data_IF_534885431148
#
_entry.id   IF_534885431148
#
_cell.length_a   1.000
_cell.length_b   1.000
_cell.length_c   1.000
_cell.angle_alpha   90.00
_cell.angle_beta   90.00
_cell.angle_gamma   90.00
#
_symmetry.space_group_name_H-M   'P 1'
#
loop_
_entity.id
_entity.type
_entity.pdbx_description
1 polymer ?
#
# COMPACT_ATOMS: atom_id res chain seq x y z
N UNK A 1 -16.20 6.68 11.88
CA UNK A 1 -15.46 5.65 11.41
C UNK A 1 -16.70 5.55 10.04
N UNK A 2 -15.28 5.60 9.12
CA UNK A 2 -15.97 5.65 7.57
C UNK A 2 -16.56 4.27 7.34
N UNK A 3 -17.89 3.59 6.80
CA UNK A 3 -18.68 2.57 6.12
C UNK A 3 -18.27 2.14 5.19
N UNK A 4 -17.27 1.16 4.94
CA UNK A 4 -16.86 0.23 4.19
C UNK A 4 -18.25 0.23 2.65
N UNK A 5 -19.31 -0.13 3.14
CA UNK A 5 -20.26 -0.04 2.22
C UNK A 5 -20.19 0.72 1.44
N UNK A 6 -19.97 2.51 2.02
CA UNK A 6 -19.79 3.50 1.19
C UNK A 6 -19.15 3.57 -0.30
N UNK A 7 -17.71 3.01 -0.24
CA UNK A 7 -16.59 2.88 -0.85
C UNK A 7 -16.41 1.53 -1.73
N UNK A 8 -17.69 0.84 -1.36
CA UNK A 8 -17.64 -0.72 -1.87
C UNK A 8 -17.50 -0.52 -3.52
N UNK A 9 -18.26 0.17 -4.50
CA UNK A 9 -18.59 0.29 -5.69
C UNK A 9 -17.07 0.85 -6.12
N UNK A 10 -16.52 1.54 -5.38
CA UNK A 10 -15.83 2.25 -6.10
C UNK A 10 -14.31 1.85 -6.09
N UNK A 11 -14.43 0.81 -5.25
CA UNK A 11 -13.32 -0.32 -4.99
C UNK A 11 -13.29 -1.26 -5.77
N UNK A 12 -14.51 -1.94 -6.22
CA UNK A 12 -14.83 -3.02 -6.78
C UNK A 12 -14.88 -2.73 -8.81
N UNK A 13 -15.13 -0.86 -9.25
CA UNK A 13 -14.59 -0.85 -9.94
C UNK A 13 -12.96 -0.17 -9.88
N UNK A 14 -12.21 0.09 -9.11
CA UNK A 14 -11.25 0.30 -9.18
C UNK A 14 -10.64 -1.11 -9.50
N UNK A 15 -10.59 -1.93 -8.62
CA UNK A 15 -10.26 -3.49 -9.13
C UNK A 15 -10.33 -3.91 -10.51
N UNK A 16 -11.66 -3.68 -11.20
CA UNK A 16 -11.49 -4.06 -12.63
C UNK A 16 -10.76 -3.27 -13.45
N UNK A 17 -10.16 -2.04 -13.14
CA UNK A 17 -10.06 -0.82 -14.09
C UNK A 17 -8.37 -1.26 -14.03
N UNK A 18 -7.57 -1.66 -12.62
CA UNK A 18 -6.89 -1.85 -12.45
C UNK A 18 -6.40 -3.20 -13.11
N UNK A 19 -7.22 -4.33 -13.39
CA UNK A 19 -6.71 -5.54 -13.99
C UNK A 19 -6.73 -5.38 -15.48
N UNK A 20 -7.67 -4.83 -15.94
CA UNK A 20 -7.85 -4.25 -17.49
C UNK A 20 -6.68 -3.24 -17.64
N UNK A 21 -5.95 -2.40 -16.99
CA UNK A 21 -5.07 -1.46 -17.37
C UNK A 21 -3.66 -2.29 -17.21
N UNK A 22 -3.63 -2.87 -15.89
CA UNK A 22 -2.37 -3.27 -15.96
C UNK A 22 -2.31 -4.66 -17.27
N UNK A 23 -3.17 -5.26 -17.02
CA UNK A 23 -2.84 -6.37 -18.73
C UNK A 23 -2.80 -6.16 -19.78
N UNK A 24 -2.84 -5.01 -20.08
CA UNK A 24 -2.39 -4.12 -21.30
C UNK A 24 -1.46 -3.59 -21.25
N UNK A 25 -1.09 -2.37 -20.26
CA UNK A 25 0.36 -1.44 -20.07
C UNK A 25 1.44 -2.43 -19.01
N UNK A 26 1.09 -2.94 -18.73
CA UNK A 26 2.43 -4.16 -17.86
C UNK A 26 2.16 -5.50 -17.66
N UNK A 27 2.30 -6.08 -18.80
CA UNK A 27 1.09 -7.48 -18.79
C UNK A 27 2.36 -8.65 -17.90
N UNK A 28 3.70 -8.24 -18.09
CA UNK A 28 4.78 -9.12 -17.08
C UNK A 28 4.31 -9.14 -15.84
N UNK A 29 4.14 -8.02 -14.99
CA UNK A 29 3.56 -7.33 -13.40
C UNK A 29 2.17 -7.95 -13.56
N UNK A 30 1.32 -8.21 -14.20
CA UNK A 30 0.10 -8.57 -14.08
C UNK A 30 0.36 -10.45 -14.23
N UNK A 31 1.02 -10.85 -14.84
CA UNK A 31 1.31 -12.45 -14.43
C UNK A 31 2.05 -12.57 -13.43
N UNK A 32 2.88 -11.57 -13.06
CA UNK A 32 3.01 -11.64 -11.57
C UNK A 32 2.18 -11.48 -10.72
N UNK A 33 1.08 -10.51 -10.53
CA UNK A 33 0.17 -10.72 -9.53
C UNK A 33 -0.66 -11.62 -9.27
N UNK A 34 -1.19 -12.35 -10.67
CA UNK A 34 -1.98 -13.89 -10.86
C UNK A 34 -1.27 -14.83 -10.51
N UNK A 35 0.09 -14.71 -10.20
CA UNK A 35 1.00 -16.29 -9.66
C UNK A 35 1.66 -15.56 -7.84
N UNK A 36 0.68 -14.97 -7.21
CA UNK A 36 1.02 -14.92 -6.25
C UNK A 36 0.23 -16.23 -5.25
N UNK A 37 1.11 -16.32 -4.51
CA UNK A 37 0.73 -17.69 -3.61
C UNK A 37 -0.12 -17.42 -2.25
N UNK A 38 -0.52 -17.48 -1.82
CA UNK A 38 -1.64 -17.39 -0.47
C UNK A 38 -0.58 -17.70 0.52
N UNK A 39 0.76 -17.79 0.88
CA UNK A 39 1.40 -18.29 1.63
C UNK A 39 2.35 -16.71 1.32
N UNK A 40 2.21 -16.08 0.50
CA UNK A 40 3.62 -14.90 -0.14
C UNK A 40 2.95 -13.67 0.61
N UNK A 41 1.66 -13.90 1.01
CA UNK A 41 1.32 -12.50 2.02
C UNK A 41 0.65 -13.28 3.26
N UNK A 42 1.27 -12.26 4.35
CA UNK A 42 0.70 -12.60 5.86
C UNK A 42 0.21 -11.09 6.19
N UNK A 43 -0.85 -11.25 6.98
CA UNK A 43 -1.61 -10.21 7.35
C UNK A 43 -2.05 -10.31 8.51
N UNK A 44 -1.69 -8.72 9.33
CA UNK A 44 -2.49 -9.18 10.92
C UNK A 44 -3.35 -7.98 10.85
N UNK A 45 -4.84 -8.90 11.42
CA UNK A 45 -5.75 -8.17 11.30
C UNK A 45 -5.68 -7.15 11.71
N UNK A 46 -6.33 -6.09 11.85
CA UNK A 46 -6.61 -4.55 12.62
C UNK A 46 -8.38 -4.35 12.90
N UNK A 47 -7.93 -3.34 13.69
CA UNK A 47 -9.26 -3.29 14.09
C UNK A 47 -10.16 -1.85 13.06
N UNK A 48 -9.48 -0.92 12.41
CA UNK A 48 -9.47 0.05 11.82
C UNK A 48 -8.64 0.24 10.54
N UNK A 49 -8.34 -0.72 9.95
CA UNK A 49 -7.77 -1.15 8.61
C UNK A 49 -8.06 -2.60 8.08
N UNK A 50 -8.40 -2.68 6.80
CA UNK A 50 -8.79 -3.89 6.25
C UNK A 50 -8.68 -4.45 5.03
N UNK A 51 -6.85 -3.85 4.59
CA UNK A 51 -6.47 -4.18 3.69
C UNK A 51 -6.67 -5.45 2.77
N UNK A 52 -7.20 -6.55 3.70
CA UNK A 52 -7.39 -7.97 3.21
C UNK A 52 -8.62 -7.86 1.98
N UNK A 53 -9.37 -6.95 2.27
CA UNK A 53 -11.05 -6.59 1.44
C UNK A 53 -10.44 -5.94 -0.03
N UNK A 54 -9.55 -5.19 -0.14
CA UNK A 54 -9.14 -5.21 -1.80
C UNK A 54 -8.13 -5.77 -1.80
N UNK A 55 -7.26 -6.67 -1.22
CA UNK A 55 -6.55 -8.29 -1.65
C UNK A 55 -7.73 -8.99 -2.62
N UNK A 56 -8.88 -9.54 -1.62
CA UNK A 56 -9.80 -9.95 -2.35
C UNK A 56 -10.45 -9.71 -3.50
N UNK A 57 -10.14 -8.13 -3.64
CA UNK A 57 -10.82 -7.75 -4.76
C UNK A 57 -10.08 -7.88 -6.14
N UNK A 58 -8.83 -7.44 -5.82
CA UNK A 58 -7.81 -8.10 -6.50
C UNK A 58 -7.52 -9.30 -6.94
N UNK A 59 -7.55 -10.18 -6.50
CA UNK A 59 -7.89 -11.60 -6.34
C UNK A 59 -6.36 -12.17 -6.01
N UNK A 60 -6.09 -11.65 -5.26
CA UNK A 60 -4.06 -11.93 -4.66
C UNK A 60 -5.05 -12.65 -3.36
N UNK A 61 -4.28 -14.15 -2.86
CA UNK A 61 -4.70 -14.47 -1.72
C UNK A 61 -3.40 -14.30 -0.96
N UNK A 62 -4.23 -14.37 0.40
CA UNK A 62 -3.60 -14.25 1.60
C UNK A 62 -3.43 -15.13 2.63
N UNK A 63 -2.73 -15.01 3.79
CA UNK A 63 -2.85 -15.83 5.19
C UNK A 63 -2.75 -14.68 6.07
N UNK A 64 -4.54 -14.51 6.43
CA UNK A 64 -5.61 -13.72 7.61
C UNK A 64 -5.01 -14.46 9.13
N UNK A 65 -4.27 -13.62 9.71
CA UNK A 65 -4.24 -13.75 10.86
C UNK A 65 -4.63 -12.95 12.20
N UNK A 66 -4.99 -13.68 13.57
CA UNK A 66 -5.17 -12.60 14.48
C UNK A 66 -4.10 -12.15 15.11
N UNK A 67 -3.83 -10.88 15.64
CA UNK A 67 -2.98 -10.23 16.68
C UNK A 67 -1.58 -11.50 17.99
N UNK A 68 -3.35 -11.58 18.26
CA UNK A 68 -2.98 -13.33 19.28
C UNK A 68 -2.02 -14.30 18.81
N UNK A 69 -2.21 -14.47 17.66
CA UNK A 69 -1.44 -15.93 16.64
C UNK A 69 -0.32 -14.71 16.35
N UNK A 70 0.23 -14.48 16.27
CA UNK A 70 1.49 -13.54 15.52
C UNK A 70 2.14 -14.39 16.49
N UNK A 71 2.67 -14.89 17.13
CA UNK A 71 3.50 -15.25 18.32
C UNK A 71 3.89 -16.68 17.66
N UNK A 72 3.40 -17.71 17.25
CA UNK A 72 2.81 -18.93 16.92
C UNK A 72 3.15 -18.79 15.42
N UNK A 73 3.54 -17.83 14.58
CA UNK A 73 3.67 -18.12 13.06
C UNK A 73 5.25 -17.77 13.21
N UNK A 74 5.91 -18.87 12.21
CA UNK A 74 6.94 -18.23 11.65
C UNK A 74 6.81 -17.46 10.22
N UNK A 75 7.71 -16.47 10.15
CA UNK A 75 7.87 -15.65 8.88
C UNK A 75 9.27 -15.79 8.07
N UNK A 76 8.77 -15.98 6.59
CA UNK A 76 10.07 -16.00 6.03
C UNK A 76 10.18 -15.08 5.04
N UNK A 77 11.76 -15.26 4.75
CA UNK A 77 11.80 -13.42 4.52
C UNK A 77 11.99 -13.84 2.58
N UNK A 78 11.06 -14.15 2.27
CA UNK A 78 10.40 -14.27 0.89
C UNK A 78 8.61 -14.00 1.12
N UNK A 79 8.22 -13.37 2.07
CA UNK A 79 6.77 -13.10 2.32
C UNK A 79 6.68 -11.31 1.90
N UNK A 80 5.30 -11.04 2.67
CA UNK A 80 4.87 -9.91 2.80
C UNK A 80 4.21 -10.01 4.14
N UNK A 81 4.81 -9.28 5.32
CA UNK A 81 3.91 -9.05 6.09
C UNK A 81 3.37 -7.24 6.31
N UNK A 82 1.84 -7.70 6.29
CA UNK A 82 0.74 -6.37 6.47
C UNK A 82 0.15 -6.28 7.89
N UNK A 83 0.84 -5.58 8.92
CA UNK A 83 0.13 -5.52 9.89
C UNK A 83 -0.76 -3.55 10.11
N UNK A 84 -2.13 -4.41 9.37
CA UNK A 84 -3.31 -3.22 9.68
C UNK A 84 -3.09 -2.55 11.35
N UNK A 85 -3.76 -1.40 11.32
CA UNK A 85 -4.27 -0.73 11.89
C UNK A 85 -4.79 -1.19 13.09
N UNK A 86 -4.80 -1.06 14.32
CA UNK A 86 -3.86 -0.34 15.17
C UNK A 86 -2.47 -1.13 15.43
N UNK A 87 -2.05 -2.31 15.07
CA UNK A 87 -0.97 -3.00 15.16
C UNK A 87 -0.98 -3.41 16.35
N UNK A 88 -1.63 -4.30 17.31
CA UNK A 88 -1.58 -4.48 18.62
C UNK A 88 -1.27 -5.68 19.01
N UNK A 89 -0.35 -6.14 18.56
CA UNK A 89 1.09 -7.18 18.65
C UNK A 89 1.75 -6.95 20.10
N UNK A 90 1.37 -7.72 21.21
CA UNK A 90 1.98 -7.52 22.11
C UNK A 90 3.45 -8.33 22.19
N UNK A 91 3.43 -9.47 21.51
CA UNK A 91 4.87 -10.27 21.81
C UNK A 91 5.55 -10.64 20.36
N UNK A 92 7.32 -10.59 19.84
CA UNK A 92 7.42 -11.13 18.88
C UNK A 92 7.83 -10.17 17.75
N UNK A 93 8.17 -9.04 18.92
CA UNK A 93 8.94 -8.01 17.84
C UNK A 93 10.22 -8.29 17.26
N UNK A 94 11.30 -8.82 18.29
CA UNK A 94 12.56 -9.27 17.31
C UNK A 94 12.18 -10.06 15.87
N UNK A 95 11.25 -11.00 16.05
CA UNK A 95 10.38 -11.93 15.09
C UNK A 95 10.59 -10.69 13.80
N UNK A 96 9.83 -9.37 14.09
CA UNK A 96 9.08 -8.68 12.67
C UNK A 96 11.37 -8.37 12.42
N UNK A 97 11.95 -7.57 12.94
CA UNK A 97 13.11 -7.02 13.42
C UNK A 97 13.96 -8.26 12.23
N UNK A 98 14.03 -9.57 12.94
CA UNK A 98 14.80 -10.72 12.03
C UNK A 98 14.05 -11.00 10.23
N UNK A 99 12.95 -10.99 10.64
CA UNK A 99 12.34 -11.33 9.52
C UNK A 99 12.09 -9.90 8.30
N UNK A 100 12.46 -8.52 8.72
CA UNK A 100 12.99 -7.61 7.51
C UNK A 100 14.74 -7.96 7.37
N UNK A 101 15.28 -7.55 8.19
CA UNK A 101 16.59 -8.36 8.24
C UNK A 101 17.35 -9.14 7.14
N UNK A 102 16.22 -10.25 6.99
CA UNK A 102 16.50 -11.47 6.21
C UNK A 102 16.03 -11.15 4.58
N UNK A 103 15.27 -10.44 4.50
CA UNK A 103 14.67 -9.50 3.24
C UNK A 103 13.47 -9.99 3.19
N UNK A 104 12.49 -10.17 4.12
CA UNK A 104 10.97 -9.67 4.07
C UNK A 104 10.47 -8.38 4.13
N UNK A 105 9.28 -7.94 3.48
CA UNK A 105 8.69 -6.99 3.25
C UNK A 105 7.56 -6.62 4.62
N UNK A 106 8.12 -5.41 5.11
CA UNK A 106 6.61 -5.16 5.92
C UNK A 106 5.99 -3.95 5.59
N UNK A 107 5.13 -4.22 5.41
CA UNK A 107 3.68 -3.27 5.35
C UNK A 107 2.96 -2.70 6.82
N UNK A 108 3.01 -1.45 7.69
CA UNK A 108 2.09 -1.14 8.03
C UNK A 108 1.34 0.30 8.07
N UNK A 109 -0.13 0.31 8.45
CA UNK A 109 -0.73 1.83 8.87
C UNK A 109 -0.77 2.20 10.04
N UNK A 110 -1.06 3.85 9.74
CA UNK A 110 -1.15 4.27 10.69
C UNK A 110 -0.51 4.35 12.48
N UNK A 111 -1.62 3.87 13.15
CA UNK A 111 -0.93 3.91 14.56
C UNK A 111 -0.01 2.42 14.59
N UNK A 112 0.33 1.83 14.16
CA UNK A 112 1.21 0.67 13.67
C UNK A 112 2.71 1.56 13.65
N UNK A 113 2.72 2.93 13.65
CA UNK A 113 3.71 3.95 13.87
C UNK A 113 4.31 3.63 15.14
N UNK A 114 3.75 4.30 15.92
CA UNK A 114 3.84 4.02 17.72
C UNK A 114 3.64 2.38 18.19
N UNK A 115 2.76 1.62 17.71
CA UNK A 115 2.80 0.15 18.46
C UNK A 115 4.09 -0.70 17.44
N UNK A 116 4.63 -0.37 16.42
CA UNK A 116 5.25 -1.58 15.97
C UNK A 116 6.83 -0.85 15.48
N UNK A 117 6.74 0.07 14.32
CA UNK A 117 7.64 0.54 13.84
C UNK A 117 9.09 1.53 15.01
N UNK A 118 8.23 2.16 16.12
CA UNK A 118 8.74 3.00 16.95
C UNK A 118 9.82 2.31 17.78
N UNK A 119 9.21 0.87 18.17
CA UNK A 119 9.50 -0.39 19.24
C UNK A 119 10.29 -1.46 18.54
N UNK A 120 10.41 -1.85 17.09
CA UNK A 120 11.38 -2.59 16.25
C UNK A 120 12.43 -1.80 15.69
N UNK A 121 12.08 -0.46 15.09
CA UNK A 121 12.71 -0.16 14.71
C UNK A 121 13.46 1.61 15.24
N UNK A 122 13.77 1.36 15.75
CA UNK A 122 14.06 2.62 16.73
C UNK A 122 14.96 3.61 16.23
N UNK A 123 14.93 5.35 16.20
CA UNK A 123 15.85 5.80 15.67
C UNK A 123 15.35 6.37 13.93
N UNK A 124 14.67 5.52 13.05
CA UNK A 124 14.03 5.69 12.17
C UNK A 124 12.73 7.37 11.89
N UNK A 125 12.07 6.55 12.77
CA UNK A 125 10.59 7.27 12.76
C UNK A 125 9.77 7.51 14.33
N UNK A 126 9.21 8.65 13.98
CA UNK A 126 8.55 8.66 15.44
C UNK A 126 7.11 9.32 14.98
N UNK A 127 6.04 9.07 16.04
CA UNK A 127 4.75 10.04 16.08
C UNK A 127 4.91 10.98 16.71
N UNK A 128 4.49 12.11 16.23
CA UNK A 128 4.88 13.15 16.27
C UNK A 128 4.04 13.81 17.57
N UNK A 129 3.21 12.93 18.29
CA UNK A 129 2.53 13.16 19.43
C UNK A 129 1.46 14.31 19.22
N UNK A 130 0.95 14.56 18.25
CA UNK A 130 0.08 15.51 17.77
C UNK A 130 -0.92 14.47 16.55
N UNK A 131 -2.34 14.21 17.08
CA UNK A 131 -3.00 13.36 16.19
C UNK A 131 -4.07 14.31 14.92
N UNK A 132 -3.96 13.45 13.59
CA UNK A 132 -5.11 14.33 12.92
C UNK A 132 -6.51 14.40 13.64
N UNK A 133 -7.27 15.29 12.79
CA UNK A 133 -8.51 15.41 13.09
C UNK A 133 -9.35 14.04 11.77
N UNK A 134 -10.36 13.92 11.91
CA UNK A 134 -11.27 13.53 10.68
C UNK A 134 -11.57 14.32 9.36
N UNK A 135 -10.22 14.14 8.45
CA UNK A 135 -9.48 14.98 7.59
C UNK A 135 -9.32 14.04 5.99
N UNK A 136 -9.49 14.89 5.50
CA UNK A 136 -8.84 14.56 4.10
C UNK A 136 -7.84 15.85 3.43
N UNK A 137 -7.05 15.28 2.66
CA UNK A 137 -6.12 16.20 2.69
C UNK A 137 -5.10 15.73 1.24
N UNK A 138 -4.59 16.93 0.46
CA UNK A 138 -4.44 16.61 -0.94
C UNK A 138 -3.07 16.13 -0.62
N UNK A 139 -2.80 15.25 -1.51
CA UNK A 139 -1.23 14.58 -1.79
C UNK A 139 -0.64 14.99 -2.64
N UNK A 140 0.79 14.60 -2.55
CA UNK A 140 1.94 14.77 -3.96
C UNK A 140 3.06 13.56 -3.70
N UNK A 141 2.98 13.30 -4.85
CA UNK A 141 4.38 11.78 -5.17
C UNK A 141 5.63 13.10 -4.75
N UNK A 142 5.89 12.42 -3.89
CA UNK A 142 7.64 13.27 -3.81
C UNK A 142 8.78 12.24 -4.41
N UNK A 143 8.62 10.52 -4.64
CA UNK A 143 9.38 9.85 -5.55
C UNK A 143 8.51 9.22 -6.96
N UNK A 144 8.51 9.82 -7.77
CA UNK A 144 8.00 9.73 -9.25
C UNK A 144 8.86 8.37 -9.80
N UNK A 145 9.69 8.31 -9.40
CA UNK A 145 10.70 7.10 -9.72
C UNK A 145 10.39 5.71 -9.16
N UNK A 146 9.58 6.05 -7.80
CA UNK A 146 10.02 4.61 -7.29
C UNK A 146 8.87 3.67 -7.88
N UNK A 147 8.65 2.25 -8.59
CA UNK A 147 8.39 1.69 -8.64
C UNK A 147 6.78 1.29 -8.01
N UNK A 148 6.82 1.53 -6.61
CA UNK A 148 5.74 1.24 -6.01
C UNK A 148 4.42 2.55 -6.62
N UNK A 149 4.82 3.18 -6.93
CA UNK A 149 3.93 4.46 -7.50
C UNK A 149 3.61 4.40 -8.91
N UNK A 150 4.25 3.39 -9.58
CA UNK A 150 4.26 3.36 -11.11
C UNK A 150 2.42 3.19 -11.69
N UNK A 151 1.74 3.81 -12.48
CA UNK A 151 0.79 3.75 -12.54
C UNK A 151 -0.14 4.40 -11.76
N UNK A 152 0.21 5.04 -10.69
CA UNK A 152 -1.27 5.56 -9.56
C UNK A 152 -1.54 7.12 -10.01
N UNK A 153 -0.41 7.71 -10.65
CA UNK A 153 -1.29 9.17 -10.76
C UNK A 153 -0.40 9.60 -11.93
N UNK A 154 -1.26 9.79 -13.12
CA UNK A 154 -0.84 9.97 -14.49
C UNK A 154 -1.17 11.59 -14.69
N UNK A 155 -1.97 12.43 -14.18
CA UNK A 155 -1.70 13.31 -13.81
C UNK A 155 -1.05 14.77 -13.08
N UNK A 156 -0.80 15.96 -12.93
CA UNK A 156 -0.23 16.59 -12.00
C UNK A 156 -1.18 16.86 -10.93
N UNK A 157 -2.46 16.58 -10.93
CA UNK A 157 -3.36 16.46 -10.16
C UNK A 157 -3.33 16.36 -8.32
N UNK A 158 -3.15 17.00 -7.36
CA UNK A 158 -2.99 16.73 -6.04
C UNK A 158 -4.57 15.99 -5.44
N UNK A 159 -4.45 14.48 -5.75
CA UNK A 159 -5.82 13.17 -5.01
C UNK A 159 -5.56 13.39 -3.69
N UNK A 160 -7.13 13.32 -3.28
CA UNK A 160 -7.47 13.48 -1.86
C UNK A 160 -7.36 11.87 -1.19
N UNK A 161 -6.70 12.05 -0.32
CA UNK A 161 -6.61 11.07 0.98
C UNK A 161 -7.23 10.94 2.38
N UNK A 162 -7.60 10.70 2.59
CA UNK A 162 -8.69 10.53 3.75
C UNK A 162 -7.57 9.95 4.93
N UNK A 163 -7.73 10.85 6.12
CA UNK A 163 -6.85 10.47 7.58
C UNK A 163 -8.21 10.44 8.50
N UNK A 164 -7.93 9.49 9.33
CA UNK A 164 -9.13 8.89 10.29
C UNK A 164 -8.68 9.85 11.50
N UNK A 165 -10.07 10.01 12.01
CA UNK A 165 -9.96 10.75 13.67
C UNK A 165 -8.56 9.99 14.46
N UNK A 166 -7.52 11.12 14.66
CA UNK A 166 -6.38 10.53 15.41
C UNK A 166 -5.54 9.32 14.88
N UNK A 167 -5.03 9.76 13.85
CA UNK A 167 -4.16 9.08 12.70
C UNK A 167 -2.80 9.85 13.42
N UNK A 168 -1.64 9.20 13.02
CA UNK A 168 -0.36 9.61 13.46
C UNK A 168 0.32 9.91 12.38
N UNK A 169 0.85 11.35 12.28
CA UNK A 169 1.54 11.78 11.63
C UNK A 169 2.92 11.33 11.58
N UNK A 170 3.57 10.77 10.90
CA UNK A 170 5.45 10.40 10.79
C UNK A 170 6.06 11.63 10.80
N UNK A 171 6.82 11.54 12.01
CA UNK A 171 8.25 12.42 12.13
C UNK A 171 9.71 11.59 11.17
N UNK A 172 10.00 11.79 10.87
CA UNK A 172 11.91 11.64 10.37
C UNK A 172 12.67 11.31 11.54
N UNK A 173 13.39 10.73 11.74
CA UNK A 173 14.34 10.73 12.64
C UNK A 173 15.53 10.79 11.39
N UNK A 174 15.57 9.70 10.89
CA UNK A 174 17.22 9.44 10.32
C UNK A 174 16.50 9.59 8.67
N UNK A 175 17.15 11.12 8.54
CA UNK A 175 16.77 11.48 6.78
C UNK A 175 17.71 10.97 5.76
N UNK A 176 18.42 10.33 6.31
CA UNK A 176 19.99 9.47 5.05
C UNK A 176 18.88 8.03 4.76
N UNK A 177 18.03 7.30 5.46
CA UNK A 177 17.86 6.03 5.40
C UNK A 177 16.26 6.10 5.05
N UNK A 178 15.29 7.26 5.35
CA UNK A 178 13.70 7.06 5.55
C UNK A 178 13.84 8.00 4.17
N UNK A 179 13.24 7.35 3.14
CA UNK A 179 12.05 7.90 2.38
C UNK A 179 10.88 8.34 1.98
N UNK A 180 10.52 9.52 1.75
CA UNK A 180 9.18 9.82 1.33
C UNK A 180 8.61 9.53 0.12
N UNK A 181 7.65 9.06 -0.19
CA UNK A 181 7.03 8.39 -1.37
C UNK A 181 5.65 9.31 -1.69
N UNK A 182 4.97 9.70 -0.77
CA UNK A 182 3.85 10.64 -1.16
C UNK A 182 3.91 11.77 0.36
N UNK A 183 3.61 12.61 0.22
CA UNK A 183 3.66 13.72 0.98
C UNK A 183 2.36 14.63 1.40
N UNK A 184 1.91 15.60 2.23
CA UNK A 184 1.04 16.43 1.81
C UNK A 184 1.43 17.79 2.69
N UNK A 185 1.06 18.48 1.75
CA UNK A 185 1.93 20.32 2.54
C UNK A 185 0.55 20.39 3.14
N UNK A 186 -0.93 20.09 3.26
CA UNK A 186 -2.07 20.37 3.90
C UNK A 186 -1.80 19.66 5.06
N UNK A 187 -1.20 18.13 5.21
CA UNK A 187 -1.04 17.74 6.48
C UNK A 187 -0.30 17.98 7.34
N UNK A 188 0.90 18.71 7.05
CA UNK A 188 2.18 19.79 7.40
C UNK A 188 1.54 20.66 8.09
N UNK A 189 0.82 21.68 7.12
CA UNK A 189 0.15 22.81 7.80
C UNK A 189 -0.75 22.97 8.77
N UNK A 190 -1.62 21.67 9.01
CA UNK A 190 -2.54 21.39 9.84
C UNK A 190 -2.12 21.16 11.15
N UNK A 191 -1.13 19.38 11.13
CA UNK A 191 -0.43 18.46 11.86
C UNK A 191 0.68 18.68 12.19
N UNK A 192 1.98 19.23 11.52
CA UNK A 192 2.99 19.52 11.70
C UNK A 192 4.09 18.78 10.70
N UNK A 193 3.40 17.47 10.49
CA UNK A 193 4.33 16.47 9.54
C UNK A 193 3.61 16.16 8.14
N UNK A 194 4.44 16.72 7.20
CA UNK A 194 3.67 16.30 5.59
C UNK A 194 4.32 14.63 5.38
N UNK A 195 4.70 13.43 5.69
CA UNK A 195 4.83 12.56 5.09
C UNK A 195 3.73 11.45 5.30
N UNK A 196 2.82 11.05 4.34
CA UNK A 196 1.83 10.22 3.72
C UNK A 196 2.31 8.86 3.92
N UNK A 197 3.58 8.88 2.68
CA UNK A 197 3.89 7.17 3.19
C UNK A 197 5.34 7.58 2.76
N UNK A 198 6.40 6.55 3.58
CA UNK A 198 7.61 6.32 3.46
C UNK A 198 7.81 4.53 3.61
N UNK A 199 8.96 4.86 2.99
CA UNK A 199 9.38 3.52 2.57
C UNK A 199 11.70 3.77 3.31
N UNK A 200 12.09 2.81 4.02
CA UNK A 200 13.19 2.60 4.48
C UNK A 200 13.74 0.93 4.23
N UNK A 201 15.07 0.54 4.00
CA UNK A 201 15.49 -0.62 3.86
C UNK A 201 16.00 -1.03 5.54
N UNK A 202 16.04 -2.05 5.61
CA UNK A 202 16.80 -2.83 7.12
C UNK A 202 17.37 -4.45 6.26
N UNK A 203 18.22 -4.35 6.86
CA UNK A 203 19.32 -5.52 5.88
C UNK A 203 19.17 -6.13 4.16
N UNK A 204 18.55 -6.75 4.03
CA UNK A 204 18.43 -7.00 2.72
C UNK A 204 16.43 -6.34 2.78
N UNK A 205 15.90 -6.38 3.67
CA UNK A 205 14.12 -6.29 3.38
C UNK A 205 13.98 -4.55 3.86
N UNK A 206 12.68 -4.44 3.43
CA UNK A 206 12.32 -3.56 3.13
C UNK A 206 11.05 -2.95 4.03
N UNK A 207 10.31 -2.17 4.66
CA UNK A 207 9.76 -1.37 5.53
C UNK A 207 8.65 0.10 4.47
N UNK A 208 7.61 -0.03 4.39
CA UNK A 208 6.88 0.21 4.31
C UNK A 208 5.77 1.13 5.07
N UNK A 209 5.49 2.20 5.17
CA UNK A 209 4.33 2.82 6.68
C UNK A 209 3.93 4.10 5.59
N UNK A 210 2.24 3.73 5.76
CA UNK A 210 1.37 4.62 5.73
C UNK A 210 0.64 5.56 6.72
N UNK A 211 0.46 6.47 6.89
CA UNK A 211 -0.15 7.84 8.10
C UNK A 211 -2.16 7.07 7.95
N UNK A 212 -2.14 7.03 6.56
CA UNK A 212 -3.89 6.93 6.31
C UNK A 212 -3.52 5.12 6.71
N UNK A 213 -5.63 4.75 6.17
CA UNK A 213 -5.74 3.56 5.96
C UNK A 213 -5.77 3.21 4.77
N UNK A 214 -5.61 1.87 4.49
CA UNK A 214 -5.48 1.64 3.14
C UNK A 214 -7.13 1.46 2.50
N UNK A 215 -7.55 0.74 3.33
CA UNK A 215 -9.47 0.56 2.87
C UNK A 215 -10.60 1.51 3.13
N UNK A 216 -10.27 2.05 3.95
CA UNK A 216 -11.35 3.68 4.03
C UNK A 216 -10.72 4.72 3.80
N UNK A 217 -10.81 4.45 2.57
CA UNK A 217 -10.31 5.72 1.80
C UNK A 217 -11.74 6.70 1.65
N UNK A 218 -11.91 7.84 2.21
CA UNK A 218 -12.95 8.81 1.61
C UNK A 218 -13.12 9.59 0.86
N UNK A 219 -13.51 9.88 -0.11
CA UNK A 219 -13.30 10.95 -0.99
C UNK A 219 -13.92 12.22 -0.88
N UNK A 220 -13.19 13.47 -0.35
CA UNK A 220 -13.57 15.10 -0.50
C UNK A 220 -13.93 15.08 -1.84
N UNK A 221 -15.15 15.76 -2.42
CA UNK A 221 -15.38 16.17 -3.78
C UNK A 221 -15.18 17.65 -3.77
N UNK A 222 -14.11 17.98 -3.27
CA UNK A 222 -13.99 19.30 -3.52
C UNK A 222 -14.05 20.52 -4.53
N UNK A 223 -13.24 19.47 -5.39
CA UNK A 223 -13.48 20.60 -6.78
C UNK A 223 -14.30 19.88 -7.83
N UNK A 224 -15.14 20.50 -9.04
CA UNK A 224 -15.64 20.09 -9.76
C UNK A 224 -15.35 18.50 -10.63
N UNK A 225 -14.01 18.49 -11.16
CA UNK A 225 -13.47 17.26 -11.29
C UNK A 225 -13.43 15.84 -10.69
N UNK A 226 -14.16 16.41 -9.51
CA UNK A 226 -14.03 14.98 -8.47
C UNK A 226 -15.73 14.55 -8.54
N UNK A 227 -16.51 15.76 -8.70
CA UNK A 227 -17.88 15.20 -9.08
C UNK A 227 -18.26 15.09 -10.24
N UNK A 228 -17.34 14.86 -11.20
CA UNK A 228 -17.55 14.01 -12.50
C UNK A 228 -17.46 12.62 -12.45
N UNK A 229 -17.90 12.06 -13.54
CA UNK A 229 -18.46 10.87 -13.27
C UNK A 229 -17.14 9.97 -13.18
N UNK A 230 -16.86 8.80 -12.90
CA UNK A 230 -15.99 7.62 -12.60
C UNK A 230 -15.62 7.17 -14.07
N UNK A 231 -16.30 7.50 -15.21
CA UNK A 231 -15.98 6.94 -16.66
C UNK A 231 -14.79 7.79 -17.52
N UNK A 232 -15.32 9.75 -17.16
CA UNK A 232 -14.26 10.50 -17.25
C UNK A 232 -12.61 10.01 -16.93
N UNK A 233 -12.94 9.21 -15.42
CA UNK A 233 -11.10 8.81 -15.17
C UNK A 233 -11.19 7.87 -16.10
N UNK A 234 -11.83 6.86 -15.93
CA UNK A 234 -11.04 5.87 -16.59
C UNK A 234 -10.81 6.00 -17.93
N UNK A 235 -11.16 6.72 -18.84
CA UNK A 235 -10.87 7.49 -20.28
C UNK A 235 -9.53 7.94 -20.32
N UNK A 236 -9.78 9.48 -19.56
CA UNK A 236 -8.86 10.45 -19.98
C UNK A 236 -7.94 9.85 -18.72
N UNK A 237 -7.61 9.61 -18.20
CA UNK A 237 -6.54 9.80 -17.00
C UNK A 237 -6.00 8.30 -17.24
N UNK A 238 -7.09 6.95 -16.92
CA UNK A 238 -6.63 5.27 -17.30
C UNK A 238 -6.25 4.95 -18.70
N UNK A 239 -6.75 6.05 -19.87
CA UNK A 239 -6.69 5.40 -20.90
C UNK A 239 -7.11 4.56 -21.48
N UNK A 240 -8.53 3.85 -20.72
CA UNK A 240 -9.02 2.95 -21.13
C UNK A 240 -9.81 3.00 -22.31
N UNK A 241 -10.32 2.20 -23.56
CA UNK A 241 -11.32 2.21 -24.25
C UNK A 241 -12.87 2.07 -23.81
N UNK A 242 -13.93 2.09 -24.78
CA UNK A 242 -15.01 1.64 -24.81
C UNK A 242 -15.22 -0.08 -24.57
N UNK A 243 -14.43 -0.39 -25.45
CA UNK A 243 -14.65 -2.01 -25.44
C UNK A 243 -13.84 -2.49 -24.10
N UNK A 244 -12.97 -1.68 -23.46
CA UNK A 244 -12.09 -2.45 -21.94
C UNK A 244 -12.99 -2.38 -21.23
N UNK A 245 -13.96 -1.03 -21.02
CA UNK A 245 -14.92 -0.97 -20.32
C UNK A 245 -16.34 -1.38 -19.86
N UNK A 246 -16.31 -2.10 -21.36
CA UNK A 246 -18.10 -2.33 -22.14
C UNK A 246 -18.67 -3.50 -20.26
N UNK A 247 -17.74 -3.76 -19.83
CA UNK A 247 -18.06 -5.46 -18.67
C UNK A 247 -18.38 -4.95 -17.86
N UNK A 248 -18.31 -3.51 -17.07
CA UNK A 248 -18.60 -2.12 -15.96
C UNK A 248 -18.85 -1.12 -16.17
N UNK A 249 -19.55 -0.81 -17.41
CA UNK A 249 -20.49 0.32 -17.85
C UNK A 249 -21.72 0.73 -16.63
N UNK A 250 -21.94 0.14 -16.21
CA UNK A 250 -23.08 -0.06 -15.21
C UNK A 250 -22.43 0.55 -14.15
N UNK A 251 -21.63 0.39 -13.70
CA UNK A 251 -20.92 0.84 -12.42
C UNK A 251 -20.07 2.06 -12.22
N UNK A 252 -20.01 2.69 -13.16
CA UNK A 252 -19.75 4.15 -13.34
C UNK A 252 -20.67 5.29 -12.57
N UNK A 253 -22.02 4.53 -12.88
CA UNK A 253 -22.86 5.76 -12.81
C UNK A 253 -23.49 5.51 -10.99
N UNK A 254 -22.34 4.44 -10.64
CA UNK A 254 -22.86 4.27 -8.84
C UNK A 254 -21.79 5.24 -7.94
N UNK A 255 -20.05 5.64 -9.05
CA UNK A 255 -18.86 5.97 -8.39
C UNK A 255 -18.71 7.49 -8.97
N UNK A 256 -18.24 8.61 -8.13
CA UNK A 256 -18.22 9.78 -9.13
C UNK A 256 -16.01 9.71 -9.35
N UNK A 257 -15.58 10.32 -9.82
CA UNK A 257 -14.03 10.33 -10.53
C UNK A 257 -13.59 10.10 -9.26
N UNK A 258 -13.67 10.99 -8.13
CA UNK A 258 -13.15 11.17 -6.54
C UNK A 258 -12.88 10.09 -5.97
N UNK A 259 -14.07 9.33 -5.95
CA UNK A 259 -14.29 8.40 -5.01
C UNK A 259 -13.23 7.27 -6.39
N UNK A 260 -13.40 7.19 -7.64
CA UNK A 260 -12.94 6.07 -8.20
C UNK A 260 -11.64 5.98 -8.20
N UNK A 261 -10.83 7.68 -7.94
CA UNK A 261 -9.45 7.61 -7.91
C UNK A 261 -8.84 7.67 -6.77
N UNK A 262 -9.44 7.69 -5.44
CA UNK A 262 -9.10 7.49 -4.07
C UNK A 262 -8.84 5.98 -3.99
N UNK A 263 -9.57 4.88 -4.18
CA UNK A 263 -9.76 3.75 -4.54
C UNK A 263 -8.89 3.01 -5.26
N UNK A 264 -8.46 3.51 -6.53
CA UNK A 264 -8.25 3.25 -7.84
C UNK A 264 -6.34 3.10 -7.22
N UNK A 265 -5.99 4.44 -6.49
CA UNK A 265 -4.66 4.46 -6.47
C UNK A 265 -4.21 3.82 -5.21
N UNK A 266 -5.22 3.67 -4.03
CA UNK A 266 -4.23 2.73 -3.41
C UNK A 266 -4.92 1.45 -4.08
N UNK A 267 -5.74 0.75 -4.87
CA UNK A 267 -5.52 -0.44 -5.00
C UNK A 267 -4.42 -0.93 -5.88
N UNK A 268 -4.08 0.08 -6.67
CA UNK A 268 -2.58 -0.12 -7.65
C UNK A 268 -1.71 -0.42 -6.92
N UNK A 269 -1.65 0.61 -5.91
CA UNK A 269 -0.18 0.58 -4.66
C UNK A 269 -0.26 -0.34 -4.22
N UNK A 270 -0.50 -1.23 -4.22
CA UNK A 270 -0.62 -2.93 -3.12
C UNK A 270 -0.07 -3.67 -4.15
N UNK A 271 -0.55 -3.44 -4.82
CA UNK A 271 -0.33 -4.03 -6.14
C UNK A 271 0.88 -4.55 -6.68
N UNK A 272 1.45 -2.92 -6.66
CA UNK A 272 3.03 -2.56 -7.28
C UNK A 272 4.08 -3.33 -6.14
N UNK A 273 3.48 -2.64 -5.10
CA UNK A 273 4.05 -3.17 -3.44
C UNK A 273 4.16 -4.75 -3.80
N UNK A 274 3.03 -5.78 -4.21
CA UNK A 274 3.42 -7.20 -3.80
C UNK A 274 4.27 -7.58 -5.11
N UNK A 275 3.81 -7.13 -6.64
CA UNK A 275 4.77 -7.37 -7.72
C UNK A 275 6.53 -7.18 -7.12
N UNK A 276 6.54 -5.67 -6.48
CA UNK A 276 8.09 -5.41 -6.51
C UNK A 276 8.83 -6.70 -5.78
N UNK A 277 7.97 -7.04 -4.45
CA UNK A 277 8.45 -8.08 -3.28
C UNK A 277 8.72 -9.69 -4.23
N UNK A 278 8.03 -9.36 -4.50
CA UNK A 278 7.73 -11.21 -5.94
C UNK A 278 9.06 -10.70 -6.89
N UNK A 279 9.68 -9.92 -7.47
CA UNK A 279 10.35 -9.47 -8.34
C UNK A 279 11.94 -9.39 -8.07
N UNK A 280 11.87 -8.78 -6.32
CA UNK A 280 13.02 -8.92 -5.80
C UNK A 280 13.60 -10.32 -4.79
N UNK A 281 12.29 -11.36 -4.67
CA UNK A 281 12.27 -12.53 -4.19
C UNK A 281 13.09 -13.09 -5.60
N UNK A 282 12.06 -13.23 -6.93
CA UNK A 282 12.96 -13.67 -7.94
C UNK A 282 14.76 -14.04 -8.23
N UNK A 283 14.89 -12.56 -7.95
CA UNK A 283 15.71 -12.02 -8.51
C UNK A 283 17.22 -12.63 -7.09
N UNK A 284 16.35 -12.87 -5.94
CA UNK A 284 17.60 -13.09 -4.96
C UNK A 284 17.68 -14.84 -4.85
N UNK A 285 16.95 -15.31 -5.66
CA UNK A 285 16.79 -16.95 -5.71
C UNK A 285 17.62 -17.01 -6.66
N UNK A 286 17.86 -16.47 -7.96
CA UNK A 286 18.36 -16.18 -9.21
C UNK A 286 19.89 -16.17 -8.55
N UNK A 287 20.26 -15.59 -8.00
CA UNK A 287 21.69 -15.26 -7.48
C UNK A 287 22.44 -16.60 -6.57
N UNK A 288 21.01 -17.16 -5.58
CA UNK A 288 21.30 -17.64 -4.79
C UNK A 288 22.09 -19.21 -5.62
N UNK A 289 21.31 -19.71 -6.76
CA UNK A 289 21.05 -20.24 -7.73
C UNK A 289 22.43 -20.52 -8.13
N UNK A 290 22.96 -18.97 -9.09
CA UNK A 290 24.58 -18.94 -9.84
C UNK A 290 25.71 -19.10 -9.00
N UNK A 291 25.11 -18.75 -7.51
CA UNK A 291 26.85 -18.87 -6.62
C UNK A 291 26.53 -20.24 -6.11
N UNK A 292 25.71 -21.38 -6.71
CA UNK A 292 26.16 -22.34 -6.00
C UNK A 292 26.99 -23.00 -7.05
N UNK A 293 25.85 -22.98 -8.39
CA UNK A 293 26.64 -23.69 -9.63
C UNK A 293 28.04 -22.78 -9.98
N UNK A 294 28.71 -21.99 -9.46
CA UNK A 294 30.15 -21.29 -9.87
C UNK A 294 30.85 -21.82 -8.72
N UNK A 295 30.49 -22.37 -7.53
CA UNK A 295 30.94 -22.55 -6.63
C UNK A 295 30.99 -24.74 -6.98
N UNK A 296 30.36 -25.15 -7.79
CA UNK A 296 30.09 -26.27 -8.19
C UNK A 296 31.56 -26.74 -9.37
N UNK A 297 31.70 -25.91 -9.93
CA UNK A 297 32.62 -25.55 -11.57
C UNK A 297 34.07 -25.70 -10.58
N UNK A 298 33.83 -24.68 -9.91
CA UNK A 298 35.55 -24.82 -9.35
C UNK A 298 36.25 -25.80 -7.97
N UNK A 299 35.50 -26.71 -8.37
CA UNK A 299 35.87 -28.08 -7.32
C UNK A 299 35.93 -29.23 -8.41
#
# INVERSE_FOLDING_TARGET
>A
MGNFDDMKNAYELSAKMMDKKMSRDRPLDYEILKDVRKSSVVIVAGSYDRVEMVLDLIKVPYVLIQPTQFHQIDLRSDQILIINCPGNITKGFDKINKFVEEGGFLFTTDWALLNILEKVFPGYVKYNQRPTGDDCVAVQIVDKSNSFLEGLFESDEEPIWWLENSSYPIRIENRTEVKVLIASKEMKSKYGEDPIVITFDVGMGTILHMTSHYYLQRADLRNKRHKTSAKEYAKAELGLSDDETQDFEADFEKVSLGEAESAYSTTQFIGNVIIEQQKRVKLRKNKKIKKKEDSNNNK
#
